data_IF_199274465616
#
_entry.id   IF_199274465616
#
_cell.length_a   1.000
_cell.length_b   1.000
_cell.length_c   1.000
_cell.angle_alpha   90.00
_cell.angle_beta   90.00
_cell.angle_gamma   90.00
#
_symmetry.space_group_name_H-M   'P 1'
#
loop_
_entity.id
_entity.type
_entity.pdbx_description
1 polymer ?
#
# COMPACT_ATOMS: atom_id res chain seq x y z
N UNK A 1 19.08 -3.22 14.24
CA UNK A 1 17.71 -3.77 14.17
C UNK A 1 17.06 -2.54 15.09
N UNK A 2 16.50 -2.12 14.10
CA UNK A 2 15.10 -1.32 14.93
C UNK A 2 13.55 -1.78 15.15
N UNK A 3 13.11 -2.24 16.17
CA UNK A 3 11.84 -3.22 16.49
C UNK A 3 10.85 -1.48 16.23
N UNK A 4 10.20 -2.13 15.06
CA UNK A 4 9.22 -1.23 14.79
C UNK A 4 8.05 -1.28 15.63
N UNK A 5 8.23 -1.14 16.49
CA UNK A 5 6.62 -1.41 17.64
C UNK A 5 6.17 0.61 17.40
N UNK A 6 5.58 0.68 16.76
CA UNK A 6 4.39 1.78 16.09
C UNK A 6 3.30 1.38 17.04
N UNK A 7 3.49 -0.05 17.44
CA UNK A 7 1.75 -0.33 18.53
C UNK A 7 2.36 -1.28 19.65
N UNK A 8 2.24 -0.09 20.48
CA UNK A 8 3.16 -1.20 21.71
C UNK A 8 1.75 -0.74 22.54
N UNK A 9 0.78 -1.36 23.09
CA UNK A 9 -0.17 -1.29 24.24
C UNK A 9 -1.42 -2.11 23.80
N UNK A 10 -2.04 -2.88 24.68
CA UNK A 10 -3.25 -3.42 24.19
C UNK A 10 -4.77 -3.06 23.56
N UNK A 11 -4.38 -1.37 23.64
CA UNK A 11 -5.40 -1.07 22.97
C UNK A 11 -5.52 -0.38 21.76
N UNK A 12 -3.70 0.02 21.15
CA UNK A 12 -3.21 0.03 19.98
C UNK A 12 -3.51 -0.94 19.37
N UNK A 13 -3.26 -2.82 19.77
CA UNK A 13 -2.89 -3.75 19.29
C UNK A 13 -4.50 -3.66 18.38
N UNK A 14 -5.73 -3.90 19.23
CA UNK A 14 -7.01 -3.79 18.99
C UNK A 14 -7.09 -2.80 17.68
N UNK A 15 -6.89 -1.50 17.56
CA UNK A 15 -7.03 -0.53 16.53
C UNK A 15 -6.44 -0.81 15.45
N UNK A 16 -5.31 -1.78 15.07
CA UNK A 16 -4.40 -2.12 14.25
C UNK A 16 -5.20 -3.35 13.65
N UNK A 17 -5.69 -4.26 14.59
CA UNK A 17 -6.59 -5.34 14.43
C UNK A 17 -8.09 -4.80 14.32
N UNK A 18 -8.26 -3.60 13.60
CA UNK A 18 -9.64 -3.38 13.45
C UNK A 18 -9.37 -3.14 12.12
N UNK A 19 -7.94 -2.04 11.37
CA UNK A 19 -7.65 -1.68 10.31
C UNK A 19 -7.11 -2.75 9.63
N UNK A 20 -6.48 -3.18 9.95
CA UNK A 20 -5.97 -4.81 9.13
C UNK A 20 -7.20 -5.86 8.42
N UNK A 21 -8.17 -6.04 9.43
CA UNK A 21 -9.37 -6.48 9.20
C UNK A 21 -10.42 -6.06 8.51
N UNK A 22 -10.80 -4.35 8.26
CA UNK A 22 -11.35 -3.74 6.97
C UNK A 22 -10.59 -3.35 6.10
N UNK A 23 -9.44 -3.28 6.07
CA UNK A 23 -7.90 -3.28 4.55
C UNK A 23 -8.15 -4.50 3.83
N UNK A 24 -7.97 -5.67 4.88
CA UNK A 24 -8.08 -7.07 4.34
C UNK A 24 -8.68 -7.82 2.97
N UNK A 25 -10.33 -7.18 2.72
CA UNK A 25 -10.68 -7.44 1.64
C UNK A 25 -9.80 -6.96 0.47
N UNK A 26 -9.78 -5.49 0.96
CA UNK A 26 -9.77 -4.61 -0.41
C UNK A 26 -8.13 -5.16 -0.46
N UNK A 27 -7.35 -5.42 0.12
CA UNK A 27 -5.99 -5.77 -0.70
C UNK A 27 -6.50 -7.45 -1.22
N UNK A 28 -7.23 -8.37 -1.63
CA UNK A 28 -7.42 -9.40 -1.78
C UNK A 28 -8.40 -9.04 -2.82
N UNK A 29 -9.05 -7.81 -3.00
CA UNK A 29 -9.52 -7.41 -4.49
C UNK A 29 -8.38 -7.03 -5.19
N UNK A 30 -7.90 -6.60 -4.65
CA UNK A 30 -6.35 -5.93 -5.81
C UNK A 30 -5.70 -7.07 -6.19
N UNK A 31 -4.87 -7.90 -4.78
CA UNK A 31 -3.78 -8.99 -5.02
C UNK A 31 -4.57 -10.47 -5.07
N UNK A 32 -5.66 -10.78 -5.73
CA UNK A 32 -5.97 -11.88 -5.72
C UNK A 32 -5.49 -13.25 -5.95
N UNK A 33 -4.02 -13.44 -6.63
CA UNK A 33 -3.17 -14.23 -6.75
C UNK A 33 -2.63 -14.77 -5.52
N UNK A 34 -2.20 -13.65 -4.41
CA UNK A 34 -1.16 -13.66 -3.27
C UNK A 34 -2.02 -14.54 -2.26
N UNK A 35 -1.50 -16.02 -1.73
CA UNK A 35 -2.25 -16.65 -0.85
C UNK A 35 -2.12 -16.09 0.36
N UNK A 36 -3.29 -16.58 1.34
CA UNK A 36 -3.86 -15.92 2.64
C UNK A 36 -2.83 -16.14 3.61
N UNK A 37 -1.61 -16.74 3.23
CA UNK A 37 -0.76 -17.41 4.23
C UNK A 37 0.90 -16.67 3.78
N UNK A 38 0.95 -16.13 2.32
CA UNK A 38 1.70 -15.30 2.01
C UNK A 38 2.75 -14.01 2.80
N UNK A 39 3.97 -14.55 3.50
CA UNK A 39 4.61 -13.15 3.97
C UNK A 39 4.67 -11.95 3.82
N UNK A 40 4.38 -11.67 2.21
CA UNK A 40 4.35 -10.65 1.82
C UNK A 40 3.42 -9.64 2.21
N UNK A 41 2.04 -10.20 2.31
CA UNK A 41 0.56 -10.27 2.83
C UNK A 41 0.65 -8.95 3.82
N UNK A 42 2.01 -9.32 4.89
CA UNK A 42 1.52 -8.36 6.47
C UNK A 42 1.99 -7.33 5.71
N UNK A 43 3.41 -7.57 5.16
CA UNK A 43 4.05 -6.03 4.78
C UNK A 43 3.09 -5.31 3.40
N UNK A 44 2.55 -5.87 2.25
CA UNK A 44 1.74 -5.24 2.28
C UNK A 44 0.50 -4.35 2.65
N UNK A 45 -0.22 -4.93 3.65
CA UNK A 45 -1.51 -4.12 4.26
C UNK A 45 -0.84 -3.41 5.12
N UNK A 46 0.79 -3.26 5.64
CA UNK A 46 1.27 -2.08 6.56
C UNK A 46 1.71 -1.06 5.96
N UNK A 47 1.99 -1.47 4.67
CA UNK A 47 2.66 -0.29 3.36
C UNK A 47 1.15 0.17 3.22
N UNK A 48 0.14 0.01 2.87
CA UNK A 48 -1.02 0.57 2.77
C UNK A 48 -2.05 0.86 3.60
N UNK A 49 -1.72 1.22 4.83
CA UNK A 49 -2.04 1.47 5.88
C UNK A 49 -1.35 2.76 6.42
N UNK A 50 -0.28 2.38 6.08
CA UNK A 50 1.08 3.68 6.44
C UNK A 50 1.05 4.63 5.26
N UNK A 51 0.22 4.50 4.12
CA UNK A 51 -0.13 5.68 3.03
C UNK A 51 -1.45 6.14 3.40
N UNK A 52 -2.17 5.27 3.64
CA UNK A 52 -3.33 5.50 4.00
C UNK A 52 -3.30 6.76 5.12
N UNK A 53 -2.66 6.76 5.92
CA UNK A 53 -1.97 8.10 7.06
C UNK A 53 -1.44 8.53 6.70
N UNK A 54 -0.70 8.92 5.88
CA UNK A 54 0.08 9.54 5.36
C UNK A 54 1.68 9.64 5.79
N UNK A 55 1.80 8.38 6.22
CA UNK A 55 3.22 8.48 7.05
C UNK A 55 4.19 7.59 6.45
N UNK A 56 4.78 8.32 5.10
CA UNK A 56 5.38 7.98 3.83
C UNK A 56 6.79 7.09 4.51
N UNK A 57 7.43 7.71 5.39
CA UNK A 57 8.46 7.27 6.29
C UNK A 57 8.12 5.64 6.95
N UNK A 58 6.85 5.58 7.02
CA UNK A 58 6.80 4.04 7.61
C UNK A 58 6.12 3.51 6.60
N UNK A 59 6.08 3.93 5.61
CA UNK A 59 5.52 3.05 4.32
C UNK A 59 6.68 2.32 3.71
N UNK A 60 7.53 3.21 3.42
CA UNK A 60 9.25 2.75 2.82
C UNK A 60 9.57 1.59 2.93
N UNK A 61 10.01 1.13 4.13
CA UNK A 61 10.46 -0.10 4.42
C UNK A 61 9.33 -1.01 4.62
N UNK A 62 8.06 -1.03 5.01
CA UNK A 62 7.08 -1.85 4.65
C UNK A 62 6.82 -2.56 3.71
N UNK A 63 7.09 -1.10 2.16
CA UNK A 63 6.81 -1.59 0.85
C UNK A 63 8.49 -2.62 0.55
N UNK A 64 9.48 -2.06 0.70
CA UNK A 64 10.78 -2.88 0.58
C UNK A 64 10.59 -3.93 0.93
N UNK A 65 9.80 -4.40 2.28
CA UNK A 65 9.73 -5.76 2.61
C UNK A 65 8.65 -6.95 1.88
N UNK A 66 7.86 -6.03 1.42
CA UNK A 66 6.66 -6.81 0.61
C UNK A 66 7.62 -7.08 -0.68
N UNK A 67 7.96 -6.45 -1.76
CA UNK A 67 8.72 -6.66 -2.61
C UNK A 67 9.92 -7.97 -2.47
N UNK A 68 10.65 -7.68 -1.10
CA UNK A 68 11.51 -8.67 -1.20
C UNK A 68 11.06 -10.21 -0.68
N UNK A 69 9.89 -10.13 -0.20
CA UNK A 69 9.26 -11.53 0.03
C UNK A 69 8.58 -11.51 -0.84
N UNK A 70 7.60 -10.81 -1.75
CA UNK A 70 7.58 -11.31 -3.42
C UNK A 70 8.39 -12.13 -3.97
N UNK A 71 9.51 -11.48 -3.98
CA UNK A 71 10.50 -11.98 -4.65
C UNK A 71 11.44 -13.32 -4.53
N UNK A 72 11.42 -13.64 -2.81
CA UNK A 72 11.88 -14.82 -2.36
C UNK A 72 11.03 -15.89 -2.20
N UNK A 73 9.50 -15.47 -2.42
CA UNK A 73 8.63 -16.76 -2.17
C UNK A 73 7.72 -16.49 -3.70
N UNK A 74 8.54 -16.56 -4.91
CA UNK A 74 7.33 -16.24 -5.82
C UNK A 74 6.32 -17.16 -6.37
N UNK A 75 5.43 -15.90 -6.52
CA UNK A 75 3.67 -16.35 -6.96
C UNK A 75 3.92 -16.72 -7.95
N UNK A 76 3.12 -18.26 -8.11
CA UNK A 76 2.56 -18.80 -9.20
C UNK A 76 1.74 -18.24 -9.74
N UNK A 77 2.09 -17.79 -11.30
CA UNK A 77 0.72 -17.46 -12.56
C UNK A 77 1.00 -18.77 -13.30
N UNK A 78 -0.54 -18.59 -13.52
CA UNK A 78 -0.93 -19.76 -14.63
C UNK A 78 -0.02 -21.30 -13.95
N UNK A 79 0.05 -21.47 -13.02
CA UNK A 79 0.76 -22.79 -12.47
C UNK A 79 2.02 -22.59 -13.13
N UNK A 80 2.25 -21.96 -13.62
CA UNK A 80 3.94 -21.65 -13.76
C UNK A 80 5.22 -20.47 -12.45
N UNK A 81 6.27 -21.44 -11.88
CA UNK A 81 7.01 -20.25 -10.82
C UNK A 81 7.75 -19.43 -12.03
N UNK A 82 7.78 -17.97 -11.59
CA UNK A 82 8.15 -16.90 -12.68
C UNK A 82 9.68 -16.79 -11.82
N UNK A 83 10.70 -16.62 -12.83
CA UNK A 83 11.91 -16.42 -12.21
C UNK A 83 12.29 -15.31 -11.25
N UNK A 84 12.65 -15.60 -10.38
CA UNK A 84 13.12 -14.41 -10.02
C UNK A 84 13.53 -13.36 -9.87
N UNK A 85 14.11 -13.52 -11.29
CA UNK A 85 14.57 -12.05 -12.33
C UNK A 85 13.90 -11.33 -12.73
N UNK A 86 12.30 -11.66 -12.64
CA UNK A 86 11.37 -10.88 -13.67
C UNK A 86 10.13 -10.84 -12.54
N UNK A 87 9.93 -9.58 -12.60
CA UNK A 87 8.77 -8.91 -11.82
C UNK A 87 7.74 -9.59 -12.01
N UNK A 88 6.81 -10.17 -11.22
CA UNK A 88 5.38 -10.64 -11.30
C UNK A 88 4.34 -9.09 -11.34
N UNK A 89 3.28 -9.29 -11.98
CA UNK A 89 2.03 -8.98 -11.92
C UNK A 89 1.74 -8.11 -10.85
N UNK A 90 1.97 -9.16 -10.02
CA UNK A 90 1.32 -8.44 -8.14
C UNK A 90 2.67 -7.86 -7.87
N UNK A 91 3.91 -7.95 -8.15
CA UNK A 91 4.93 -6.62 -8.08
C UNK A 91 4.78 -5.46 -8.74
N UNK A 92 4.68 -5.34 -9.94
CA UNK A 92 3.65 -4.46 -10.71
C UNK A 92 2.80 -3.40 -10.09
N UNK A 93 1.46 -4.17 -9.75
CA UNK A 93 0.74 -3.63 -9.45
C UNK A 93 0.85 -3.04 -8.23
N UNK A 94 1.60 -3.58 -7.29
CA UNK A 94 1.78 -3.15 -6.08
C UNK A 94 2.65 -1.75 -6.04
N UNK A 95 3.78 -1.79 -6.69
CA UNK A 95 4.23 -0.45 -7.33
C UNK A 95 3.42 0.77 -7.71
N UNK A 96 2.53 0.23 -8.86
CA UNK A 96 1.67 0.88 -9.37
C UNK A 96 0.72 1.71 -7.95
N UNK A 97 0.76 0.67 -7.80
CA UNK A 97 -0.16 1.58 -5.91
C UNK A 97 0.40 2.03 -4.90
N UNK A 98 1.76 1.73 -5.08
CA UNK A 98 2.24 3.16 -3.72
C UNK A 98 2.12 4.23 -4.84
N UNK A 99 3.08 4.30 -6.38
CA UNK A 99 3.13 5.60 -6.85
C UNK A 99 1.64 6.44 -6.65
N UNK A 100 0.89 5.72 -7.00
CA UNK A 100 -0.82 6.52 -6.80
C UNK A 100 -0.90 7.23 -5.61
N UNK A 101 -0.20 6.82 -4.13
CA UNK A 101 -0.08 7.03 -3.32
C UNK A 101 -1.68 7.65 -3.00
N UNK A 102 -2.26 6.31 -1.97
CA UNK A 102 -3.73 7.10 -1.99
C UNK A 102 -3.45 7.35 -0.05
N UNK A 103 -3.49 8.71 0.17
CA UNK A 103 -3.55 9.29 1.36
C UNK A 103 -4.49 10.07 1.21
N UNK A 104 -5.09 9.79 3.06
CA UNK A 104 -6.11 10.64 3.18
C UNK A 104 -5.77 11.45 3.97
N UNK A 105 -4.87 11.54 5.03
CA UNK A 105 -4.03 13.06 5.43
C UNK A 105 -2.80 13.61 4.87
N UNK A 106 -2.96 14.05 3.93
CA UNK A 106 -1.70 14.96 3.82
C UNK A 106 -0.51 15.12 4.95
N UNK A 107 -0.20 14.48 5.67
CA UNK A 107 0.24 15.08 7.17
C UNK A 107 1.83 16.19 6.97
N UNK A 108 2.17 15.82 5.75
CA UNK A 108 3.98 16.28 4.91
C UNK A 108 3.66 17.87 4.82
N UNK A 109 2.20 18.27 3.87
CA UNK A 109 1.72 18.96 3.14
C UNK A 109 1.24 20.10 4.12
N UNK A 110 0.79 19.64 5.31
CA UNK A 110 -0.06 20.05 6.58
C UNK A 110 0.66 20.88 7.28
N UNK A 111 1.85 20.24 7.76
CA UNK A 111 3.09 20.70 8.26
C UNK A 111 3.70 21.67 7.69
N UNK A 112 3.81 21.64 6.43
CA UNK A 112 4.79 22.76 5.41
C UNK A 112 3.65 23.99 5.61
N UNK A 113 2.65 23.78 5.23
CA UNK A 113 1.60 25.18 5.24
C UNK A 113 1.85 25.57 6.64
N UNK A 114 1.32 24.73 7.86
CA UNK A 114 1.57 25.19 9.03
C UNK A 114 2.80 25.91 9.18
N UNK A 115 4.13 25.66 8.71
CA UNK A 115 5.09 26.56 9.36
C UNK A 115 5.09 27.37 8.56
N UNK A 116 4.69 27.47 7.38
CA UNK A 116 4.69 29.11 6.28
C UNK A 116 3.07 30.11 7.10
N UNK A 117 2.80 29.76 8.11
CA UNK A 117 1.54 30.47 8.50
C UNK A 117 0.06 30.88 7.55
N UNK A 118 0.00 29.18 6.53
CA UNK A 118 -1.11 29.51 6.18
C UNK A 118 -2.21 29.87 7.31
N UNK A 119 -3.72 30.46 6.65
CA UNK A 119 -4.41 30.56 7.37
C UNK A 119 -5.09 29.57 7.87
N UNK A 120 -5.33 28.55 6.51
CA UNK A 120 -6.16 27.25 6.99
C UNK A 120 -4.88 26.74 6.46
N UNK A 121 -4.32 25.53 7.22
CA UNK A 121 -3.25 24.61 6.81
C UNK A 121 -4.21 23.69 6.20
N UNK A 122 -5.04 23.12 6.72
CA UNK A 122 -5.86 21.63 6.93
C UNK A 122 -6.72 21.79 5.17
N UNK A 123 -7.02 23.01 4.62
CA UNK A 123 -7.79 23.44 3.66
C UNK A 123 -7.36 22.26 2.06
N UNK A 124 -5.86 21.47 2.50
CA UNK A 124 -5.39 21.24 1.09
C UNK A 124 -6.16 19.60 1.10
N UNK A 125 -6.17 19.10 2.76
CA UNK A 125 -7.36 17.94 2.79
C UNK A 125 -8.06 16.99 2.11
N UNK A 126 -9.19 17.87 1.65
CA UNK A 126 -10.03 17.61 0.73
C UNK A 126 -10.25 17.24 -0.76
N UNK A 127 -8.72 18.22 -1.59
CA UNK A 127 -8.49 18.74 -2.65
C UNK A 127 -7.56 17.05 -3.00
N UNK A 128 -6.61 17.26 -2.00
CA UNK A 128 -6.03 16.04 -1.64
C UNK A 128 -6.47 14.14 -1.74
N UNK A 129 -7.23 14.38 -1.23
CA UNK A 129 -8.33 13.03 -1.02
C UNK A 129 -8.64 13.05 -2.69
N UNK A 130 -9.24 14.07 -3.22
CA UNK A 130 -10.34 13.91 -4.28
C UNK A 130 -9.27 13.62 -5.44
N UNK A 131 -8.35 14.20 -5.43
CA UNK A 131 -7.07 13.87 -6.35
C UNK A 131 -6.34 12.48 -6.29
N UNK A 132 -5.95 11.76 -4.91
CA UNK A 132 -5.35 10.54 -4.84
C UNK A 132 -6.42 9.71 -5.30
N UNK A 133 -7.23 10.00 -4.77
CA UNK A 133 -8.61 8.78 -4.75
C UNK A 133 -9.02 8.48 -6.31
N UNK A 134 -8.59 9.77 -7.59
CA UNK A 134 -8.76 8.90 -9.07
C UNK A 134 -7.62 9.00 -9.21
N UNK A 135 -6.44 9.32 -8.67
CA UNK A 135 -5.57 8.65 -9.32
C UNK A 135 -5.05 7.27 -9.07
N UNK A 136 -5.58 6.90 -7.75
CA UNK A 136 -5.26 5.56 -7.49
C UNK A 136 -6.38 4.63 -8.27
N UNK A 137 -7.69 4.77 -8.50
CA UNK A 137 -8.70 4.21 -9.42
C UNK A 137 -8.25 4.34 -11.05
N UNK A 138 -7.71 5.13 -11.17
CA UNK A 138 -6.70 4.89 -12.58
C UNK A 138 -6.03 3.93 -13.14
N UNK A 139 -5.07 4.03 -11.90
CA UNK A 139 -3.78 3.03 -11.17
C UNK A 139 -4.16 1.66 -10.99
N UNK A 140 -5.58 1.33 -10.55
CA UNK A 140 -5.99 -0.11 -10.17
C UNK A 140 -6.63 -0.21 -11.31
N UNK A 141 -7.55 0.05 -12.63
CA UNK A 141 -7.91 -0.19 -13.48
C UNK A 141 -6.98 -0.44 -14.42
N UNK A 142 -5.42 0.22 -14.72
CA UNK A 142 -4.46 0.34 -15.59
C UNK A 142 -3.88 -0.99 -15.32
N UNK A 143 -3.51 -1.09 -14.32
CA UNK A 143 -3.03 -2.72 -13.89
C UNK A 143 -4.07 -4.28 -13.94
N UNK A 144 -5.49 -4.00 -13.98
CA UNK A 144 -6.53 -4.86 -14.14
C UNK A 144 -6.36 -5.12 -15.79
N UNK A 145 -6.76 -3.96 -16.35
CA UNK A 145 -6.75 -4.20 -17.84
C UNK A 145 -5.38 -4.71 -18.30
N UNK A 146 -4.14 -4.63 -17.88
CA UNK A 146 -2.99 -5.29 -18.35
C UNK A 146 -2.55 -6.24 -17.75
N UNK A 147 -3.13 -6.73 -16.96
CA UNK A 147 -3.30 -7.74 -16.03
C UNK A 147 -4.55 -9.23 -17.00
N UNK A 148 -5.15 -8.41 -17.17
CA UNK A 148 -6.09 -9.40 -18.10
C UNK A 148 -5.75 -10.03 -19.69
N UNK A 149 -5.02 -8.77 -19.99
CA UNK A 149 -3.95 -9.49 -20.96
C UNK A 149 -2.73 -10.10 -21.35
N UNK A 150 -2.06 -10.59 -20.58
CA UNK A 150 -0.97 -11.51 -19.66
C UNK A 150 -1.73 -12.82 -19.44
N UNK A 151 -3.17 -12.91 -19.47
CA UNK A 151 -3.38 -14.42 -19.23
C UNK A 151 -4.14 -15.05 -20.39
N UNK A 152 -4.31 -14.17 -21.71
CA UNK A 152 -4.39 -14.59 -22.92
C UNK A 152 -3.38 -14.97 -23.50
#
# INVERSE_FOLDING_TARGET
>A
MIPICIFGNDEDETLGQIIKKAISPFVRWIFPNIPKKHPAQIHITTNIIANILGLGWAATPAGLKAMEEMAKNPIKQNGKVISSHIATNEMCTFLVLNISSLQLIPVNIIAYRSQYNSANPAAIVAPAILATTVSTIVGILFCKIMSGKTYK
#
